data_IF_771111360919
#
_entry.id   IF_771111360919
#
_cell.length_a   1.000
_cell.length_b   1.000
_cell.length_c   1.000
_cell.angle_alpha   90.00
_cell.angle_beta   90.00
_cell.angle_gamma   90.00
#
_symmetry.space_group_name_H-M   'P 1'
#
loop_
_entity.id
_entity.type
_entity.pdbx_description
1 polymer ?
#
# COMPACT_ATOMS: atom_id res chain seq x y z
N UNK A 1 -15.48 25.27 4.57
CA UNK A 1 -14.96 25.32 3.27
C UNK A 1 -14.16 24.48 2.83
N UNK A 2 -13.43 24.00 1.94
CA UNK A 2 -12.66 23.16 1.14
C UNK A 2 -11.26 23.65 1.18
N UNK A 3 -10.52 22.55 1.64
CA UNK A 3 -8.62 22.80 1.96
C UNK A 3 -8.03 22.45 0.25
N UNK A 4 -6.92 22.83 -0.14
CA UNK A 4 -6.47 22.38 -1.54
C UNK A 4 -5.16 21.86 -0.36
N UNK A 5 -4.82 20.82 -0.86
CA UNK A 5 -3.95 20.33 -0.16
C UNK A 5 -2.63 19.67 -1.11
N UNK A 6 -2.97 20.54 -2.49
CA UNK A 6 -1.84 20.50 -3.67
C UNK A 6 -2.01 19.48 -4.32
N UNK A 7 -0.90 18.90 -5.37
CA UNK A 7 -0.19 17.57 -5.62
C UNK A 7 -1.18 17.67 -7.58
N UNK A 8 -0.73 16.39 -8.25
CA UNK A 8 -1.39 16.06 -9.21
C UNK A 8 -1.28 14.72 -8.80
N UNK A 9 -2.55 14.01 -8.91
CA UNK A 9 -3.29 12.51 -9.46
C UNK A 9 -3.95 12.07 -10.30
N UNK A 10 -3.74 10.84 -10.60
CA UNK A 10 -4.11 9.94 -10.86
C UNK A 10 -4.77 8.66 -10.42
N UNK A 11 -6.08 8.96 -10.59
CA UNK A 11 -6.98 7.73 -9.69
C UNK A 11 -7.59 8.53 -8.58
N UNK A 12 -7.73 7.68 -7.62
CA UNK A 12 -8.35 8.06 -6.15
C UNK A 12 -7.31 7.74 -5.29
N UNK A 13 -7.61 8.80 -4.28
CA UNK A 13 -6.42 8.69 -3.21
C UNK A 13 -7.03 7.25 -2.28
N UNK A 14 -6.26 7.12 -1.51
CA UNK A 14 -6.17 5.80 -0.53
C UNK A 14 -5.90 6.42 1.05
N UNK A 15 -6.68 6.43 2.06
CA UNK A 15 -6.92 7.18 3.45
C UNK A 15 -6.71 6.25 3.96
N UNK A 16 -5.86 5.79 5.28
CA UNK A 16 -5.99 5.54 6.45
C UNK A 16 -5.53 6.23 7.93
N UNK A 17 -6.13 5.77 8.93
CA UNK A 17 -5.79 6.55 10.42
C UNK A 17 -4.80 4.89 11.38
N UNK A 18 -3.89 5.10 11.83
CA UNK A 18 -3.34 4.61 12.73
C UNK A 18 -3.66 4.85 14.20
N UNK A 19 -3.92 5.59 14.61
CA UNK A 19 -4.82 6.42 15.60
C UNK A 19 -5.14 7.59 15.61
N UNK A 20 -5.68 8.22 16.80
CA UNK A 20 -5.76 9.69 17.13
C UNK A 20 -5.30 10.47 16.84
N UNK A 21 -6.20 11.65 15.81
CA UNK A 21 -5.27 12.96 14.57
C UNK A 21 -4.14 12.79 13.74
N UNK A 22 -4.47 11.51 13.34
CA UNK A 22 -3.17 10.27 12.84
C UNK A 22 -4.57 10.36 11.26
N UNK A 23 -3.54 11.19 9.74
CA UNK A 23 -4.36 10.71 8.99
C UNK A 23 -3.27 10.28 7.80
N UNK A 24 -3.07 9.70 7.30
CA UNK A 24 -2.28 8.87 6.33
C UNK A 24 -2.80 9.28 4.55
N UNK A 25 -2.46 9.72 3.80
CA UNK A 25 -2.92 9.90 2.34
C UNK A 25 -1.92 9.45 1.46
N UNK A 26 -2.31 8.38 0.41
CA UNK A 26 -1.46 7.86 -0.31
C UNK A 26 -2.68 8.27 -1.92
N UNK A 27 -1.36 8.52 -2.86
CA UNK A 27 -1.51 8.92 -4.33
C UNK A 27 -0.59 8.45 -5.05
N UNK A 28 -1.23 8.10 -6.58
CA UNK A 28 -0.35 7.91 -7.41
C UNK A 28 -0.34 9.13 -8.14
N UNK A 29 0.90 9.97 -8.65
CA UNK A 29 0.92 10.88 -9.37
C UNK A 29 0.89 10.59 -10.93
N UNK A 30 1.09 11.96 -11.44
CA UNK A 30 1.09 12.06 -13.20
C UNK A 30 2.14 11.22 -13.80
N UNK A 31 3.60 10.89 -12.84
CA UNK A 31 4.42 10.64 -13.52
C UNK A 31 4.63 9.08 -12.72
N UNK A 32 3.25 8.22 -12.21
CA UNK A 32 3.09 6.45 -12.21
C UNK A 32 4.21 6.77 -10.48
N UNK A 33 4.54 7.79 -9.74
CA UNK A 33 5.29 7.82 -8.42
C UNK A 33 4.19 7.52 -7.66
N UNK A 34 4.61 6.79 -6.83
CA UNK A 34 4.06 7.00 -5.53
C UNK A 34 3.91 8.30 -4.65
N UNK A 35 2.83 8.90 -3.76
CA UNK A 35 3.41 10.35 -2.75
C UNK A 35 2.56 9.62 -1.77
N UNK A 36 2.81 10.37 -0.20
CA UNK A 36 2.41 10.68 0.77
C UNK A 36 2.26 11.85 1.35
N UNK A 37 1.12 12.16 2.26
CA UNK A 37 1.00 13.03 2.78
C UNK A 37 0.11 12.43 4.10
N UNK A 38 0.07 13.63 5.40
CA UNK A 38 -0.36 12.93 6.29
C UNK A 38 -0.57 14.55 7.60
N UNK A 39 -1.33 13.95 8.69
CA UNK A 39 -2.14 15.24 9.15
C UNK A 39 -1.55 14.79 10.46
N UNK A 40 -1.05 15.32 11.20
CA UNK A 40 0.13 15.08 12.33
C UNK A 40 -1.13 15.90 13.91
N UNK A 41 -2.23 16.03 13.74
CA UNK A 41 -3.01 16.56 14.58
C UNK A 41 -2.95 18.37 14.92
N UNK A 42 -1.64 18.56 13.99
CA UNK A 42 -1.45 20.60 13.97
C UNK A 42 -1.11 20.61 12.79
N UNK A 43 -0.69 19.93 11.75
CA UNK A 43 -0.21 20.31 10.16
C UNK A 43 -0.06 19.32 9.64
N UNK A 44 -0.58 19.12 8.21
CA UNK A 44 0.14 18.62 7.31
C UNK A 44 1.26 18.39 6.73
N UNK A 45 1.93 17.20 6.42
CA UNK A 45 2.80 17.18 6.05
C UNK A 45 3.10 16.72 4.90
N UNK A 46 4.25 17.13 4.18
CA UNK A 46 5.56 17.56 4.64
C UNK A 46 5.00 19.11 4.70
N UNK A 47 4.39 19.73 4.03
CA UNK A 47 3.56 20.58 4.10
C UNK A 47 2.21 20.89 3.32
N UNK A 48 1.40 21.94 3.67
CA UNK A 48 0.23 22.05 3.37
C UNK A 48 -0.14 21.59 1.68
N UNK A 49 0.63 22.04 0.71
CA UNK A 49 0.43 21.71 -0.64
C UNK A 49 1.94 21.01 -1.51
N UNK A 50 2.86 20.54 -0.25
CA UNK A 50 3.95 19.94 -0.92
C UNK A 50 3.24 18.20 -0.31
N UNK A 51 4.25 17.28 -1.34
CA UNK A 51 4.12 15.88 -0.94
C UNK A 51 5.38 14.84 -0.96
N UNK A 52 5.32 14.14 -0.03
CA UNK A 52 6.35 13.18 0.07
C UNK A 52 6.55 11.96 -1.01
N UNK A 53 7.32 12.28 -1.97
CA UNK A 53 7.37 11.42 -3.19
C UNK A 53 8.30 10.30 -2.65
N UNK A 54 7.47 8.91 -2.74
CA UNK A 54 7.67 7.69 -2.42
C UNK A 54 8.48 6.76 -3.79
N UNK A 55 8.62 7.44 -4.66
CA UNK A 55 9.03 6.97 -5.75
C UNK A 55 8.49 5.85 -6.10
N UNK A 56 9.16 4.78 -7.44
CA UNK A 56 8.30 3.99 -8.03
C UNK A 56 7.91 4.16 -8.96
N UNK A 57 7.21 2.85 -10.02
CA UNK A 57 6.41 3.09 -11.48
C UNK A 57 5.23 2.40 -10.82
N UNK A 58 3.99 2.89 -10.80
CA UNK A 58 3.12 2.14 -10.12
C UNK A 58 2.13 2.06 -11.23
N UNK A 59 1.66 1.11 -11.77
CA UNK A 59 -0.10 0.72 -12.41
C UNK A 59 -0.92 0.76 -11.54
N UNK A 60 -2.29 1.57 -11.85
CA UNK A 60 -3.29 0.56 -10.92
C UNK A 60 -3.37 1.49 -9.44
N UNK A 61 -4.34 1.69 -8.62
CA UNK A 61 -4.31 2.19 -7.13
C UNK A 61 -3.21 1.45 -5.82
N UNK A 62 -3.03 1.85 -5.12
CA UNK A 62 -2.33 1.59 -4.09
C UNK A 62 -3.13 1.25 -2.94
N UNK A 63 -2.57 0.25 -1.41
CA UNK A 63 -3.86 -0.50 -0.82
C UNK A 63 -3.05 0.52 0.40
N UNK A 64 -3.62 0.28 1.08
CA UNK A 64 -2.89 1.01 2.72
C UNK A 64 -3.76 0.44 3.57
N UNK A 65 -3.04 -0.04 4.34
CA UNK A 65 -3.40 -0.64 5.61
C UNK A 65 -3.10 -0.66 7.33
N UNK A 66 -3.47 -0.91 8.14
CA UNK A 66 -3.10 -0.35 9.56
C UNK A 66 -3.38 -0.99 10.46
N UNK A 67 -2.09 -2.33 11.29
CA UNK A 67 -2.53 -3.36 12.51
C UNK A 67 -2.62 -2.38 13.98
N UNK A 68 -2.10 -1.20 13.58
CA UNK A 68 -2.12 -0.82 15.03
C UNK A 68 -0.76 0.29 15.17
N UNK A 69 -1.19 1.30 16.09
CA UNK A 69 -0.10 2.58 16.06
C UNK A 69 1.24 2.86 15.47
N UNK A 70 1.76 3.53 15.01
CA UNK A 70 2.85 3.63 14.38
C UNK A 70 3.15 2.49 13.10
N UNK A 71 2.10 1.98 12.80
CA UNK A 71 2.54 1.07 11.74
C UNK A 71 1.48 1.65 10.25
N UNK A 72 1.90 1.78 9.07
CA UNK A 72 1.28 1.43 8.04
C UNK A 72 1.95 0.75 6.94
N UNK A 73 1.17 -0.20 6.01
CA UNK A 73 1.68 -1.11 4.82
C UNK A 73 1.05 -0.84 4.09
N UNK A 74 2.19 -0.70 3.01
CA UNK A 74 1.63 0.17 1.45
C UNK A 74 1.75 -0.69 0.58
N UNK A 75 0.64 -1.43 -0.46
CA UNK A 75 1.17 -2.60 -1.43
C UNK A 75 0.67 -1.56 -2.64
N UNK A 76 1.75 -2.14 -3.69
CA UNK A 76 1.16 -1.00 -5.22
C UNK A 76 1.90 -2.48 -6.04
N UNK A 77 1.09 -2.26 -7.41
CA UNK A 77 1.83 -3.04 -8.41
C UNK A 77 2.64 -2.38 -9.54
N UNK A 78 3.57 -2.77 -9.52
CA UNK A 78 4.72 -2.17 -10.59
C UNK A 78 4.27 -3.06 -11.84
N UNK A 79 4.96 -2.12 -12.90
CA UNK A 79 4.49 -2.56 -14.52
C UNK A 79 5.16 -4.09 -14.55
N UNK A 80 5.83 -4.85 -13.60
CA UNK A 80 6.23 -5.94 -14.24
C UNK A 80 5.05 -7.01 -13.83
N UNK A 81 3.66 -5.87 -13.24
CA UNK A 81 2.81 -7.04 -12.61
C UNK A 81 3.01 -7.45 -11.41
N UNK A 82 4.13 -7.12 -10.84
CA UNK A 82 4.68 -8.23 -9.51
C UNK A 82 3.96 -6.63 -8.49
N UNK A 83 3.74 -7.56 -6.99
CA UNK A 83 3.02 -7.30 -6.16
C UNK A 83 3.98 -6.52 -5.34
N UNK A 84 4.02 -5.21 -4.63
CA UNK A 84 5.10 -4.46 -4.13
C UNK A 84 4.80 -3.68 -2.59
N UNK A 85 5.31 -4.10 -1.62
CA UNK A 85 5.33 -3.76 -0.62
C UNK A 85 6.29 -2.80 0.41
N UNK A 86 6.10 -1.45 1.31
CA UNK A 86 6.77 -0.90 1.55
C UNK A 86 5.97 -0.45 3.02
N UNK A 87 6.64 0.28 3.96
CA UNK A 87 6.39 -0.22 5.69
C UNK A 87 6.88 1.55 6.49
N UNK A 88 5.49 1.96 7.04
CA UNK A 88 6.35 2.89 7.96
C UNK A 88 6.45 1.93 9.37
N UNK A 89 7.74 1.64 10.28
CA UNK A 89 7.75 1.39 11.57
C UNK A 89 7.86 2.22 12.57
N UNK A 90 7.15 3.56 12.70
CA UNK A 90 7.41 4.48 13.58
C UNK A 90 8.19 5.51 13.43
N UNK A 91 9.46 5.53 12.66
CA UNK A 91 10.67 6.14 12.92
C UNK A 91 11.15 6.25 11.20
N UNK A 92 10.88 4.92 10.63
CA UNK A 92 11.30 5.41 8.88
C UNK A 92 10.41 4.35 7.89
N UNK A 93 10.72 4.72 6.76
CA UNK A 93 9.64 3.82 5.49
C UNK A 93 10.74 2.72 5.30
N UNK A 94 10.35 1.28 5.42
CA UNK A 94 11.12 0.54 4.87
C UNK A 94 10.68 -0.18 2.96
N UNK A 95 11.47 -0.67 2.68
CA UNK A 95 12.96 -0.86 2.83
C UNK A 95 14.40 0.59 2.70
N UNK A 96 13.28 1.93 2.09
CA UNK A 96 13.71 2.90 2.16
C UNK A 96 12.35 3.95 1.75
N UNK A 97 13.03 5.37 1.87
CA UNK A 97 11.40 5.90 1.49
C UNK A 97 11.05 5.88 -0.05
N UNK A 98 12.21 5.35 -1.29
CA UNK A 98 11.63 5.34 -2.38
C UNK A 98 11.99 3.73 -2.98
N UNK A 99 12.10 3.07 -1.89
CA UNK A 99 12.61 1.72 -2.07
C UNK A 99 11.30 0.94 -1.93
N UNK A 100 11.37 -0.26 -2.68
CA UNK A 100 10.15 -1.72 -2.42
C UNK A 100 10.38 -2.85 -1.91
N UNK A 101 10.03 -3.56 -1.23
CA UNK A 101 10.22 -4.96 -1.32
C UNK A 101 9.35 -5.78 -2.06
N UNK A 102 10.02 -6.16 -3.16
CA UNK A 102 9.06 -7.16 -4.40
C UNK A 102 8.58 -8.25 -3.64
N UNK A 103 7.56 -8.59 -3.67
CA UNK A 103 6.51 -9.79 -3.28
C UNK A 103 6.16 -10.55 -4.34
N UNK A 104 6.95 -10.97 -5.53
CA UNK A 104 6.57 -11.35 -6.73
C UNK A 104 5.56 -11.48 -6.94
N UNK A 105 4.76 -12.44 -7.72
CA UNK A 105 3.74 -12.77 -7.98
C UNK A 105 3.56 -11.76 -9.62
N UNK A 106 2.82 -12.45 -10.69
CA UNK A 106 1.87 -11.92 -11.84
C UNK A 106 0.33 -11.85 -11.39
N UNK A 107 0.17 -10.25 -10.67
CA UNK A 107 -1.53 -10.16 -10.43
C UNK A 107 -1.87 -9.18 -11.42
N UNK A 108 -3.30 -9.31 -11.99
CA UNK A 108 -4.28 -8.75 -12.48
C UNK A 108 -4.69 -7.70 -11.33
N UNK A 109 -4.96 -6.40 -11.79
CA UNK A 109 -6.31 -5.27 -11.05
C UNK A 109 -4.79 -5.12 -9.88
N UNK A 110 -5.78 -4.69 -8.61
CA UNK A 110 -5.57 -4.29 -7.50
C UNK A 110 -5.39 -5.29 -6.68
N UNK A 111 -4.46 -4.86 -5.37
CA UNK A 111 -4.59 -6.29 -4.47
C UNK A 111 -5.74 -5.56 -3.53
N UNK A 112 -6.26 -6.65 -2.75
CA UNK A 112 -6.98 -5.91 -1.15
C UNK A 112 -6.05 -6.35 -0.21
N UNK A 113 -5.93 -6.02 0.51
CA UNK A 113 -5.26 -5.82 2.02
C UNK A 113 -6.10 -5.56 3.26
N UNK A 114 -5.86 -6.78 3.91
CA UNK A 114 -6.59 -6.40 5.56
C UNK A 114 -5.82 -6.92 6.63
N UNK A 115 -6.34 -6.52 7.60
CA UNK A 115 -5.86 -7.07 9.24
C UNK A 115 -6.89 -7.17 9.76
N UNK A 116 -6.97 -8.32 10.62
CA UNK A 116 -7.59 -8.16 12.07
C UNK A 116 -7.43 -8.54 13.48
N UNK A 117 -5.69 -7.90 13.15
CA UNK A 117 -5.12 -7.55 14.46
C UNK A 117 -3.54 -6.81 14.15
N UNK A 118 -3.12 -6.90 15.73
CA UNK A 118 -1.73 -6.80 15.82
C UNK A 118 -0.40 -7.65 15.21
N UNK A 119 0.09 -7.43 14.05
CA UNK A 119 1.28 -8.29 13.58
C UNK A 119 0.46 -9.75 12.57
N UNK A 120 -0.75 -8.86 12.39
CA UNK A 120 -1.42 -9.91 11.27
C UNK A 120 -1.39 -8.93 9.76
N UNK A 121 -1.41 -9.50 8.70
CA UNK A 121 -1.95 -8.74 7.67
C UNK A 121 -2.52 -10.02 6.52
N UNK A 122 -3.11 -9.93 5.63
CA UNK A 122 -4.00 -10.92 4.84
C UNK A 122 -4.20 -9.97 3.60
N UNK A 123 -3.12 -10.30 2.47
CA UNK A 123 -3.06 -9.89 1.05
C UNK A 123 -3.78 -11.09 0.28
N UNK A 124 -4.98 -10.14 -0.66
CA UNK A 124 -5.58 -11.15 -1.48
C UNK A 124 -5.15 -10.13 -3.02
N UNK A 125 -4.84 -11.52 -3.85
CA UNK A 125 -4.57 -10.58 -5.53
C UNK A 125 -5.66 -11.66 -6.19
N UNK A 126 -5.49 -10.97 -7.42
CA UNK A 126 -6.12 -12.26 -8.58
C UNK A 126 -4.97 -12.08 -9.35
N UNK A 127 -4.70 -13.87 -10.08
CA UNK A 127 -3.48 -14.52 -10.42
C UNK A 127 -4.16 -14.25 -12.08
N UNK A 128 -3.06 -14.29 -13.30
CA UNK A 128 -3.53 -14.53 -14.42
C UNK A 128 -4.77 -15.59 -15.61
N UNK A 129 -4.76 -16.90 -14.05
CA UNK A 129 -5.42 -17.62 -14.22
C UNK A 129 -6.94 -17.73 -13.84
N UNK A 130 -7.16 -16.04 -13.44
CA UNK A 130 -8.25 -15.47 -12.95
C UNK A 130 -8.58 -16.51 -11.28
N UNK A 131 -7.77 -17.07 -10.44
CA UNK A 131 -7.60 -17.54 -9.44
C UNK A 131 -7.50 -16.45 -8.22
N UNK A 132 -8.04 -16.58 -7.35
CA UNK A 132 -7.51 -15.92 -5.79
C UNK A 132 -6.35 -16.49 -5.42
N UNK A 133 -5.66 -15.59 -5.19
CA UNK A 133 -4.54 -15.92 -4.43
C UNK A 133 -3.91 -15.64 -3.16
N UNK A 134 -3.91 -15.98 -1.93
CA UNK A 134 -3.52 -15.67 -0.72
C UNK A 134 -1.90 -15.16 -0.48
N UNK A 135 -1.53 -14.73 0.59
CA UNK A 135 -0.40 -14.15 1.29
C UNK A 135 -0.52 -13.62 2.19
N UNK A 136 -0.13 -13.84 3.46
CA UNK A 136 0.04 -13.23 4.66
C UNK A 136 1.61 -12.80 5.10
N UNK A 137 1.33 -12.02 6.47
CA UNK A 137 2.00 -11.78 7.57
C UNK A 137 2.09 -11.86 8.83
N UNK A 138 2.57 -12.43 9.57
CA UNK A 138 2.16 -13.28 11.01
C UNK A 138 3.00 -12.27 11.88
N UNK A 139 3.42 -11.38 11.70
CA UNK A 139 4.56 -10.87 12.83
C UNK A 139 6.12 -10.86 12.69
N UNK A 140 6.45 -12.13 11.92
CA UNK A 140 8.02 -12.11 11.71
C UNK A 140 8.47 -12.87 10.78
N UNK A 141 7.43 -13.42 9.61
CA UNK A 141 7.37 -13.72 8.13
C UNK A 141 6.37 -13.68 7.05
N UNK A 142 6.58 -13.06 6.11
CA UNK A 142 5.51 -13.66 5.07
C UNK A 142 5.41 -14.97 4.64
N UNK A 143 4.26 -15.61 4.35
CA UNK A 143 3.43 -17.24 4.34
C UNK A 143 2.73 -16.62 3.23
N UNK A 144 3.32 -17.92 1.90
CA UNK A 144 4.18 -19.25 2.10
C UNK A 144 5.85 -18.54 2.19
N UNK A 145 6.07 -17.21 1.48
CA UNK A 145 7.09 -16.97 1.64
C UNK A 145 7.22 -15.64 1.03
N UNK A 146 8.52 -15.23 1.15
CA UNK A 146 8.17 -13.34 0.50
C UNK A 146 7.54 -13.36 -0.79
N UNK A 147 8.10 -14.22 -2.12
CA UNK A 147 7.69 -14.15 -2.95
C UNK A 147 6.41 -15.03 -3.49
N UNK A 148 6.13 -15.88 -2.70
CA UNK A 148 5.24 -16.98 -2.81
C UNK A 148 3.46 -16.60 -2.31
N UNK A 149 2.99 -17.23 -2.84
CA UNK A 149 1.25 -16.61 -3.19
C UNK A 149 0.99 -18.37 -2.81
N UNK A 150 -0.33 -18.74 -1.78
CA UNK A 150 -1.56 -19.62 -1.54
C UNK A 150 -2.04 -19.50 -2.70
N UNK A 151 -2.95 -20.40 -3.38
CA UNK A 151 -3.76 -20.44 -4.48
C UNK A 151 -4.81 -20.78 -3.51
N UNK A 152 -5.77 -20.16 -3.41
CA UNK A 152 -7.21 -20.77 -3.45
C UNK A 152 -8.38 -20.47 -4.09
N UNK A 153 -8.15 -20.70 -5.27
CA UNK A 153 -8.75 -21.31 -6.27
C UNK A 153 -9.72 -20.16 -7.04
N UNK A 154 -11.20 -20.65 -7.12
CA UNK A 154 -12.01 -19.56 -7.76
C UNK A 154 -12.12 -18.78 -9.25
N UNK A 155 -12.90 -18.28 -9.44
CA UNK A 155 -12.46 -17.27 -10.59
C UNK A 155 -12.89 -15.77 -10.42
N UNK A 156 -12.55 -15.31 -9.81
CA UNK A 156 -12.16 -13.45 -9.73
C UNK A 156 -12.14 -12.55 -10.93
N UNK A 157 -13.21 -11.59 -11.27
CA UNK A 157 -12.86 -11.15 -12.67
C UNK A 157 -12.62 -9.35 -11.69
N UNK A 158 -13.15 -9.32 -10.65
CA UNK A 158 -12.67 -8.02 -9.97
C UNK A 158 -12.66 -7.98 -7.87
N UNK A 159 -11.99 -7.72 -7.54
CA UNK A 159 -12.44 -7.31 -6.19
C UNK A 159 -13.52 -6.02 -6.36
#
# INVERSE_FOLDING_TARGET
>A
GYENLGGKIVGNPEVVCWGPNRIDIFVVGTDSALYHKWWNGSAWGPSLTGWENMGGTIIGQPKVVSWGPNRLDVFVVGTNSALYHKWWNGSAWGPSLTGYENMGGTIIGSPEVVSWGPNRLDVFVAGTDSALYHKWWNGSAWGPSLTGYENMGGVITKF
#
